data_IF_844828499041
#
_entry.id   IF_844828499041
#
_cell.length_a   1.000
_cell.length_b   1.000
_cell.length_c   1.000
_cell.angle_alpha   90.00
_cell.angle_beta   90.00
_cell.angle_gamma   90.00
#
_symmetry.space_group_name_H-M   'P 1'
#
loop_
_entity.id
_entity.type
_entity.pdbx_description
1 polymer ?
#
# COMPACT_ATOMS: atom_id res chain seq x y z
N UNK A 1 40.22 114.51 6.36
CA UNK A 1 40.32 113.45 5.70
C UNK A 1 39.97 112.27 7.14
N UNK A 2 39.43 113.24 7.98
CA UNK A 2 38.74 112.44 9.33
C UNK A 2 37.42 112.31 9.47
N UNK A 3 36.53 113.32 9.34
CA UNK A 3 35.56 113.45 9.70
C UNK A 3 33.92 112.41 8.90
N UNK A 4 34.23 111.72 8.07
CA UNK A 4 33.63 110.74 7.16
C UNK A 4 33.67 109.48 7.80
N UNK A 5 34.39 109.07 8.33
CA UNK A 5 34.58 107.61 8.85
C UNK A 5 34.22 106.94 10.12
N UNK A 6 33.51 108.71 11.00
CA UNK A 6 33.39 108.62 12.55
C UNK A 6 31.36 108.43 12.07
N UNK A 7 30.66 109.04 11.02
CA UNK A 7 29.42 108.37 10.94
C UNK A 7 29.31 107.32 10.40
N UNK A 8 30.11 106.52 9.76
CA UNK A 8 29.74 105.17 9.08
C UNK A 8 29.84 104.45 10.23
N UNK A 9 30.47 104.42 11.04
CA UNK A 9 30.98 103.41 12.23
C UNK A 9 29.52 103.06 13.04
N UNK A 10 28.86 104.86 13.41
CA UNK A 10 27.57 105.20 14.16
C UNK A 10 26.45 104.59 13.78
N UNK A 11 26.17 104.62 12.84
CA UNK A 11 25.18 104.00 11.72
C UNK A 11 25.27 102.54 11.73
N UNK A 12 26.46 101.78 11.52
CA UNK A 12 26.12 101.04 11.76
C UNK A 12 26.47 99.98 13.03
N UNK A 13 26.65 100.56 13.69
CA UNK A 13 26.27 99.98 15.32
C UNK A 13 24.97 99.91 15.60
N UNK A 14 24.03 101.17 15.31
CA UNK A 14 22.97 101.50 15.60
C UNK A 14 21.73 100.52 14.91
N UNK A 15 21.94 99.78 13.64
CA UNK A 15 21.27 98.73 12.90
C UNK A 15 21.70 97.28 13.59
N UNK A 16 23.02 97.33 14.08
CA UNK A 16 23.07 95.52 14.69
C UNK A 16 22.53 95.98 15.89
N UNK A 17 22.42 97.10 16.91
CA UNK A 17 21.94 96.54 18.12
C UNK A 17 20.41 96.90 17.67
N UNK A 18 19.61 97.16 16.77
CA UNK A 18 17.83 97.22 16.62
C UNK A 18 17.91 95.77 16.50
N UNK A 19 18.75 94.91 15.93
CA UNK A 19 17.93 93.57 15.56
C UNK A 19 18.10 92.19 16.87
N UNK A 20 18.23 92.98 17.99
CA UNK A 20 18.59 92.28 18.97
C UNK A 20 17.73 92.23 19.86
N UNK A 21 16.29 92.77 19.66
CA UNK A 21 15.17 92.18 20.47
C UNK A 21 13.82 91.86 20.02
N UNK A 22 13.51 90.88 19.07
CA UNK A 22 12.23 89.97 18.24
C UNK A 22 12.80 88.50 18.51
N UNK A 23 13.18 88.24 19.45
CA UNK A 23 13.07 86.49 19.51
C UNK A 23 13.17 85.89 20.20
N UNK A 24 12.11 86.12 20.88
CA UNK A 24 11.54 85.76 22.77
C UNK A 24 10.61 84.93 22.55
N UNK A 25 9.40 85.40 21.14
CA UNK A 25 8.03 85.34 20.44
C UNK A 25 7.96 84.50 19.57
N UNK A 26 8.89 84.28 18.48
CA UNK A 26 9.07 83.93 16.84
C UNK A 26 9.10 82.52 17.04
N UNK A 27 10.07 81.62 18.08
CA UNK A 27 10.10 80.27 18.01
C UNK A 27 8.88 79.91 19.26
N UNK A 28 8.56 80.85 19.50
CA UNK A 28 7.47 79.87 20.42
C UNK A 28 6.25 79.70 20.00
N UNK A 29 6.02 80.26 18.45
CA UNK A 29 5.00 79.49 17.54
C UNK A 29 5.13 78.12 16.59
N UNK A 30 6.59 77.94 17.08
CA UNK A 30 6.86 76.41 16.74
C UNK A 30 7.01 75.67 18.02
N UNK A 31 6.51 75.92 19.17
CA UNK A 31 6.55 75.33 20.68
C UNK A 31 5.02 75.28 20.70
N UNK A 32 3.83 75.51 19.59
CA UNK A 32 2.26 76.18 19.97
C UNK A 32 2.52 74.16 19.97
N UNK A 33 2.29 73.37 20.31
CA UNK A 33 1.89 71.90 19.85
C UNK A 33 1.53 72.05 18.98
N UNK A 34 3.01 71.25 18.31
CA UNK A 34 3.08 70.23 17.42
C UNK A 34 2.15 69.02 17.74
N UNK A 35 0.70 69.32 17.61
CA UNK A 35 -0.09 68.07 17.79
C UNK A 35 0.02 66.69 16.60
N UNK A 36 1.22 65.86 16.74
CA UNK A 36 1.15 65.28 16.12
C UNK A 36 -0.33 64.01 16.02
N UNK A 37 -0.83 64.60 14.78
CA UNK A 37 -2.16 63.96 14.36
C UNK A 37 -2.39 62.03 14.40
N UNK A 38 -2.61 61.87 14.60
CA UNK A 38 -2.88 60.12 15.24
C UNK A 38 -2.11 59.71 13.15
N UNK A 39 -1.03 58.76 13.68
CA UNK A 39 -0.69 58.65 12.01
C UNK A 39 -0.89 57.03 12.02
N UNK A 40 -1.92 56.65 10.88
CA UNK A 40 -2.46 55.26 10.54
C UNK A 40 -1.10 54.24 10.20
N UNK A 41 -1.08 53.97 11.32
CA UNK A 41 0.37 52.57 11.12
C UNK A 41 -0.83 51.45 10.72
N UNK A 42 -0.29 50.86 9.59
CA UNK A 42 -0.63 49.88 8.92
C UNK A 42 0.44 48.79 8.89
N UNK A 43 0.24 47.30 9.69
CA UNK A 43 1.16 46.39 9.95
C UNK A 43 0.15 45.51 8.93
N UNK A 44 0.57 44.74 8.05
CA UNK A 44 0.39 43.37 7.08
C UNK A 44 1.13 42.01 8.00
N UNK A 45 0.51 41.18 8.56
CA UNK A 45 1.10 40.03 8.63
C UNK A 45 1.33 38.59 7.77
N UNK A 46 2.36 38.21 7.50
CA UNK A 46 2.07 37.71 6.61
C UNK A 46 1.99 36.03 6.71
N UNK A 47 1.00 35.30 6.17
CA UNK A 47 0.60 33.64 6.40
C UNK A 47 2.03 33.03 6.35
N UNK A 48 2.32 32.26 7.30
CA UNK A 48 3.52 30.90 7.37
C UNK A 48 2.66 29.96 7.06
N UNK A 49 3.17 29.19 6.01
CA UNK A 49 3.38 28.20 5.51
C UNK A 49 3.32 26.90 6.48
N UNK A 50 2.33 25.87 6.83
CA UNK A 50 2.41 24.59 7.90
C UNK A 50 3.44 23.81 7.57
N UNK A 51 3.80 23.45 8.70
CA UNK A 51 4.97 21.92 8.75
C UNK A 51 4.01 21.01 9.33
N UNK A 52 4.64 20.10 8.99
CA UNK A 52 3.91 18.17 10.11
C UNK A 52 5.24 17.98 10.81
N UNK A 53 4.98 18.11 11.61
CA UNK A 53 5.86 17.63 12.74
C UNK A 53 6.06 16.05 13.64
N UNK A 54 5.18 15.43 13.20
CA UNK A 54 5.13 14.03 13.53
C UNK A 54 4.50 13.22 12.54
N UNK A 55 4.56 11.96 11.99
CA UNK A 55 3.84 11.21 11.73
C UNK A 55 3.80 9.73 12.54
N UNK A 56 2.82 9.22 12.70
CA UNK A 56 3.16 8.20 13.25
C UNK A 56 3.61 6.90 12.38
N UNK A 57 3.63 5.78 13.46
CA UNK A 57 3.58 4.44 12.61
C UNK A 57 2.39 4.04 11.78
N UNK A 58 2.54 3.17 10.32
CA UNK A 58 1.38 2.87 9.90
C UNK A 58 0.87 1.31 10.71
N UNK A 59 -0.47 1.24 11.50
CA UNK A 59 -1.19 0.36 12.03
C UNK A 59 -2.11 -0.60 11.00
N UNK A 60 -1.71 -1.58 10.40
CA UNK A 60 -2.91 -2.56 9.78
C UNK A 60 -4.12 -3.65 11.23
N UNK A 61 -5.14 -3.13 10.69
CA UNK A 61 -6.07 -4.00 11.43
C UNK A 61 -5.78 -5.32 11.48
N UNK A 62 -5.08 -6.25 11.28
CA UNK A 62 -4.71 -7.87 10.87
C UNK A 62 -4.29 -7.93 12.07
N UNK A 63 -2.80 -7.70 12.04
CA UNK A 63 -1.81 -8.21 13.13
C UNK A 63 -1.79 -6.53 14.48
N UNK A 64 -2.20 -5.54 14.08
CA UNK A 64 -2.17 -4.48 14.73
C UNK A 64 -0.76 -4.14 15.66
N UNK A 65 0.43 -4.12 14.29
CA UNK A 65 1.69 -4.32 14.91
C UNK A 65 2.27 -3.19 14.07
N UNK A 66 3.00 -2.11 14.73
CA UNK A 66 3.33 -0.45 14.66
C UNK A 66 4.37 -0.54 13.21
N UNK A 67 4.00 -0.19 12.20
CA UNK A 67 5.28 -0.09 11.41
C UNK A 67 5.12 -1.66 10.20
N UNK A 68 4.35 -2.14 10.58
CA UNK A 68 4.00 -3.71 9.27
C UNK A 68 2.62 -3.75 9.36
N UNK A 69 2.16 -3.59 7.93
CA UNK A 69 0.99 -4.19 7.64
C UNK A 69 0.75 -6.02 7.22
N UNK A 70 0.11 -6.59 7.29
CA UNK A 70 -0.11 -8.20 6.77
C UNK A 70 -1.65 -8.05 5.88
N UNK A 71 -1.56 -8.68 4.96
CA UNK A 71 -2.89 -9.23 4.03
C UNK A 71 -3.64 -9.54 5.14
N UNK A 72 -4.82 -9.24 4.42
CA UNK A 72 -6.31 -9.95 4.98
C UNK A 72 -6.46 -11.37 4.14
N UNK A 73 -5.98 -12.46 4.69
CA UNK A 73 -6.19 -13.72 4.56
C UNK A 73 -7.67 -14.24 3.46
N UNK A 74 -7.83 -15.08 3.08
CA UNK A 74 -9.21 -15.02 2.18
C UNK A 74 -9.41 -14.01 0.64
N UNK A 75 -8.43 -13.59 0.63
CA UNK A 75 -7.96 -12.31 -0.20
C UNK A 75 -9.11 -11.14 0.11
N UNK A 76 -9.33 -10.78 1.14
CA UNK A 76 -9.80 -9.56 1.62
C UNK A 76 -8.87 -8.20 1.26
N UNK A 77 -9.12 -7.19 2.22
CA UNK A 77 -8.52 -5.49 2.39
C UNK A 77 -8.18 -5.62 4.11
N UNK A 78 -7.16 -4.83 3.90
CA UNK A 78 -6.90 -4.34 5.29
C UNK A 78 -6.78 -3.12 5.37
N UNK A 79 -7.37 -2.88 6.82
CA UNK A 79 -7.55 -1.21 6.72
C UNK A 79 -6.62 -0.61 7.73
N UNK A 80 -5.22 0.26 7.17
CA UNK A 80 -5.09 0.86 7.78
C UNK A 80 -4.71 1.80 8.44
N UNK A 81 -4.03 2.39 9.71
CA UNK A 81 -4.19 3.65 10.49
C UNK A 81 -2.90 4.40 10.38
N UNK A 82 -3.30 5.39 10.26
CA UNK A 82 -1.83 6.80 10.47
C UNK A 82 -1.86 8.05 10.70
N UNK A 83 -1.19 8.48 11.63
CA UNK A 83 -1.79 9.84 12.46
C UNK A 83 -0.87 10.99 11.93
N UNK A 84 -0.94 12.09 11.65
CA UNK A 84 0.24 13.53 11.59
C UNK A 84 -0.03 14.67 12.69
N UNK A 85 0.64 15.38 13.21
CA UNK A 85 0.45 16.27 14.04
C UNK A 85 1.34 17.35 12.41
N UNK A 86 0.33 18.37 12.24
CA UNK A 86 0.59 19.35 12.03
C UNK A 86 0.94 20.46 12.93
N UNK A 87 1.66 21.51 12.07
CA UNK A 87 2.33 23.19 13.12
C UNK A 87 1.61 24.22 12.22
N UNK A 88 1.12 24.96 12.57
CA UNK A 88 1.30 26.75 11.72
C UNK A 88 1.40 27.60 13.02
N UNK A 89 2.69 28.62 12.80
CA UNK A 89 2.88 29.60 13.44
C UNK A 89 1.94 30.52 13.83
N UNK A 90 0.76 30.61 12.79
CA UNK A 90 -0.20 31.91 12.87
C UNK A 90 -1.12 30.97 13.67
N UNK A 91 -1.37 29.44 13.93
CA UNK A 91 -2.23 28.84 14.93
C UNK A 91 -2.88 27.87 14.19
N UNK A 92 -3.61 26.96 15.22
CA UNK A 92 -3.33 25.60 14.52
C UNK A 92 -5.46 25.74 13.86
N UNK A 93 -5.83 26.94 14.38
CA UNK A 93 -6.89 27.47 13.17
C UNK A 93 -6.99 28.01 11.71
N UNK A 94 -5.67 28.11 11.41
CA UNK A 94 -5.49 28.46 10.03
C UNK A 94 -5.32 27.15 9.39
N UNK A 95 -4.89 25.78 10.05
CA UNK A 95 -4.74 25.15 9.14
C UNK A 95 -6.11 24.52 8.62
N UNK A 96 -6.16 24.49 7.17
CA UNK A 96 -7.43 24.06 6.30
C UNK A 96 -7.95 22.04 6.37
N UNK A 97 -8.08 22.01 7.27
CA UNK A 97 -8.65 20.78 7.53
C UNK A 97 -9.39 19.74 6.30
N UNK A 98 -9.88 20.33 5.34
CA UNK A 98 -10.32 19.57 4.33
C UNK A 98 -9.12 19.14 3.45
N UNK A 99 -8.18 19.79 3.36
CA UNK A 99 -6.87 19.78 2.60
C UNK A 99 -6.31 18.32 3.20
N UNK A 100 -6.34 17.83 4.36
CA UNK A 100 -5.66 16.71 5.09
C UNK A 100 -5.51 15.64 3.91
N UNK A 101 -4.92 15.14 3.74
CA UNK A 101 -4.46 14.39 2.79
C UNK A 101 -3.19 12.92 3.35
N UNK A 102 -3.24 11.90 2.97
CA UNK A 102 -2.68 11.34 3.17
C UNK A 102 -2.42 9.60 1.97
N UNK A 103 -1.43 9.62 1.37
CA UNK A 103 -1.27 8.69 0.18
C UNK A 103 -0.18 7.81 0.63
N UNK A 104 -0.33 6.21 0.25
CA UNK A 104 1.10 5.91 0.40
C UNK A 104 1.58 5.35 -1.12
N UNK A 105 2.80 5.37 -1.34
CA UNK A 105 3.65 4.67 -2.34
C UNK A 105 4.54 3.20 -2.30
N UNK A 106 3.86 2.24 -3.11
CA UNK A 106 4.38 1.21 -3.11
C UNK A 106 5.88 0.79 -3.79
N UNK A 107 5.79 -0.41 -3.93
CA UNK A 107 7.08 -1.03 -4.83
C UNK A 107 5.59 -0.75 -6.17
N UNK A 108 6.87 -1.49 -7.78
CA UNK A 108 5.69 -0.67 -8.77
C UNK A 108 5.28 0.43 -9.18
N UNK A 109 5.67 1.41 -8.08
CA UNK A 109 4.51 2.82 -8.46
C UNK A 109 3.65 2.89 -7.82
N UNK A 110 2.72 1.83 -7.24
CA UNK A 110 1.42 1.93 -6.61
C UNK A 110 1.54 3.09 -5.70
N UNK A 111 0.37 3.73 -5.93
CA UNK A 111 -0.04 4.54 -5.11
C UNK A 111 -1.64 4.33 -4.76
N UNK A 112 -1.90 4.36 -2.88
CA UNK A 112 -3.07 4.48 -2.52
C UNK A 112 -3.37 5.79 -1.97
N UNK A 113 -4.19 6.50 -2.03
CA UNK A 113 -5.04 7.64 -1.12
C UNK A 113 -5.87 6.85 0.24
N UNK A 114 -5.57 7.28 1.14
CA UNK A 114 -6.09 6.95 2.39
C UNK A 114 -7.10 8.66 2.39
N UNK A 115 -8.19 8.67 3.51
CA UNK A 115 -9.06 9.47 3.98
C UNK A 115 -8.57 9.94 5.32
N UNK A 116 -8.24 11.13 5.44
CA UNK A 116 -8.01 11.63 6.73
C UNK A 116 -8.95 12.89 7.30
N UNK A 117 -8.77 13.07 8.81
CA UNK A 117 -9.83 13.90 9.39
C UNK A 117 -8.75 14.01 10.82
N UNK A 118 -9.87 14.94 11.67
CA UNK A 118 -9.23 15.93 12.35
C UNK A 118 -9.81 14.71 13.79
N UNK A 119 -8.04 14.54 13.83
CA UNK A 119 -8.50 13.53 15.17
C UNK A 119 -9.57 14.38 16.49
N UNK A 120 -9.93 13.42 17.24
CA UNK A 120 -11.05 13.97 18.53
C UNK A 120 -10.18 14.60 19.72
N UNK A 121 -8.89 14.26 19.73
CA UNK A 121 -7.75 14.50 20.54
C UNK A 121 -6.87 14.89 20.06
N UNK A 122 -5.76 15.80 20.59
CA UNK A 122 -4.20 15.70 20.38
C UNK A 122 -3.89 15.96 21.96
N UNK A 123 -3.02 14.53 22.51
CA UNK A 123 -2.72 14.48 23.70
C UNK A 123 -1.46 15.07 23.67
N UNK A 124 -0.76 16.47 24.48
CA UNK A 124 0.29 17.32 24.23
C UNK A 124 0.83 18.01 23.03
N UNK A 125 -0.40 18.72 21.84
CA UNK A 125 -0.09 19.43 21.03
C UNK A 125 -0.15 21.01 21.60
N UNK A 126 0.81 21.20 20.93
CA UNK A 126 0.95 23.52 21.15
C UNK A 126 -0.80 23.42 20.34
N UNK A 127 -0.76 25.29 21.27
CA UNK A 127 -1.89 25.49 20.76
C UNK A 127 -2.21 26.22 18.82
N UNK A 128 -0.48 25.84 18.49
CA UNK A 128 -0.58 25.94 17.15
C UNK A 128 -0.91 24.52 16.54
N UNK A 129 -0.75 23.87 16.78
CA UNK A 129 -0.78 22.00 16.57
C UNK A 129 -2.31 21.04 16.40
N UNK A 130 -2.37 20.38 15.31
CA UNK A 130 -3.80 19.95 14.98
C UNK A 130 -3.09 18.69 14.56
N UNK A 131 -3.81 17.30 15.46
CA UNK A 131 -3.87 15.96 15.03
C UNK A 131 -4.76 15.94 14.26
N UNK A 132 -4.46 14.88 13.30
CA UNK A 132 -5.00 13.61 11.81
C UNK A 132 -5.10 13.00 12.22
N UNK A 133 -6.17 12.23 11.59
CA UNK A 133 -5.96 10.55 11.79
C UNK A 133 -6.58 10.10 10.37
N UNK A 134 -5.64 9.23 9.42
CA UNK A 134 -6.19 8.78 8.33
C UNK A 134 -6.48 7.08 8.36
N UNK A 135 -7.20 6.69 7.44
CA UNK A 135 -6.91 5.37 7.19
C UNK A 135 -6.75 5.22 5.39
N UNK A 136 -6.35 4.01 5.53
CA UNK A 136 -6.54 3.53 4.12
C UNK A 136 -6.46 2.07 3.67
N UNK A 137 -7.12 2.05 2.82
CA UNK A 137 -7.47 -0.07 2.94
C UNK A 137 -6.81 -0.63 1.85
N UNK A 138 -5.79 -1.76 2.34
CA UNK A 138 -4.93 -2.27 1.90
C UNK A 138 -5.27 -3.11 1.18
N UNK A 139 -5.15 -3.89 -0.66
CA UNK A 139 -5.84 -4.63 -1.31
C UNK A 139 -4.89 -6.11 -0.90
N UNK A 140 -5.35 -6.99 -0.32
CA UNK A 140 -4.13 -8.37 -0.14
C UNK A 140 -3.27 -8.42 -1.37
N UNK A 141 -3.79 -8.39 -2.94
CA UNK A 141 -2.97 -8.45 -3.87
C UNK A 141 -1.77 -7.12 -4.06
N UNK A 142 -1.81 -6.72 -3.32
CA UNK A 142 -0.61 -5.05 -3.13
C UNK A 142 0.94 -5.54 -2.68
N UNK A 143 1.86 -5.81 -4.26
CA UNK A 143 2.63 -6.30 -3.55
C UNK A 143 3.70 -5.76 -2.11
N UNK A 144 4.56 -6.81 -1.72
CA UNK A 144 5.36 -6.90 -0.60
C UNK A 144 6.52 -6.23 -0.21
N UNK A 145 6.54 -5.55 0.39
CA UNK A 145 7.79 -4.53 0.78
C UNK A 145 7.27 -3.32 1.50
N UNK A 146 8.33 -2.34 1.44
CA UNK A 146 8.64 -0.98 1.38
C UNK A 146 7.91 -0.19 1.28
N UNK A 147 7.09 0.30 1.59
CA UNK A 147 5.70 1.68 1.28
C UNK A 147 6.44 2.60 2.36
N UNK A 148 5.83 3.84 1.58
CA UNK A 148 6.07 5.37 1.96
C UNK A 148 5.25 5.76 2.29
N UNK A 149 4.92 6.48 3.14
CA UNK A 149 4.00 6.94 3.47
C UNK A 149 4.15 8.76 3.30
N UNK A 150 3.49 9.44 2.28
CA UNK A 150 3.18 10.67 2.07
C UNK A 150 2.57 11.44 2.79
N UNK A 151 2.56 12.23 3.86
CA UNK A 151 1.41 12.90 4.78
C UNK A 151 1.43 14.72 4.27
N UNK A 152 0.20 14.95 3.84
CA UNK A 152 -0.02 16.58 3.27
C UNK A 152 -1.25 17.60 3.92
N UNK A 153 -0.91 18.54 4.02
CA UNK A 153 -1.88 19.60 4.62
C UNK A 153 -1.85 20.94 4.13
N UNK A 154 -2.49 21.82 3.78
CA UNK A 154 -2.66 22.97 3.49
C UNK A 154 -2.99 23.89 4.60
N UNK A 155 -2.32 25.56 4.60
CA UNK A 155 -3.31 26.41 5.63
C UNK A 155 -4.55 26.84 4.99
N UNK A 156 -5.43 28.01 5.47
CA UNK A 156 -6.55 28.78 5.05
C UNK A 156 -6.00 29.44 3.68
N UNK A 157 -4.17 30.00 3.59
CA UNK A 157 -3.77 30.98 2.47
C UNK A 157 -3.40 29.74 1.18
N UNK A 158 -3.66 28.55 1.65
CA UNK A 158 -2.92 27.37 0.39
C UNK A 158 -1.57 27.17 -0.03
N UNK A 159 -0.84 27.51 1.10
CA UNK A 159 0.94 26.63 1.60
C UNK A 159 0.83 25.78 1.95
N UNK A 160 1.44 24.92 1.43
CA UNK A 160 1.79 23.39 1.37
C UNK A 160 2.68 22.79 2.23
N UNK A 161 2.03 21.45 3.25
CA UNK A 161 3.20 21.19 4.33
C UNK A 161 3.27 19.60 3.31
N UNK A 162 4.03 18.93 3.75
CA UNK A 162 4.37 17.59 3.14
C UNK A 162 5.60 16.96 3.40
N UNK A 163 5.20 15.62 4.28
CA UNK A 163 6.21 14.80 5.21
C UNK A 163 5.92 13.17 4.09
N UNK A 164 7.26 12.50 3.91
CA UNK A 164 7.47 11.57 3.41
C UNK A 164 8.52 11.01 3.70
N UNK A 165 9.15 10.81 5.06
CA UNK A 165 10.29 10.32 5.78
C UNK A 165 9.86 9.20 6.58
N UNK A 166 8.35 8.61 6.10
CA UNK A 166 8.00 7.59 7.20
C UNK A 166 7.93 6.12 6.28
N UNK A 167 7.76 4.92 6.72
CA UNK A 167 7.80 4.07 5.77
C UNK A 167 6.91 3.08 6.76
N UNK A 168 6.69 1.64 6.07
CA UNK A 168 6.18 0.97 6.85
C UNK A 168 6.32 -0.56 6.23
N UNK A 169 6.34 -1.92 6.29
CA UNK A 169 6.41 -3.05 5.74
C UNK A 169 5.23 -3.71 5.17
N UNK A 170 4.95 -3.78 4.07
CA UNK A 170 3.29 -4.73 3.69
C UNK A 170 4.23 -6.11 3.44
N UNK A 171 3.88 -7.28 4.71
CA UNK A 171 4.44 -8.39 4.87
C UNK A 171 3.87 -9.50 3.48
N UNK A 172 4.51 -10.39 2.90
CA UNK A 172 4.51 -11.56 1.98
C UNK A 172 3.33 -12.40 2.58
N UNK A 173 2.46 -12.61 1.96
CA UNK A 173 1.43 -13.88 2.75
C UNK A 173 1.44 -14.58 1.19
N UNK A 174 0.87 -15.61 1.94
CA UNK A 174 0.73 -17.39 0.51
C UNK A 174 -0.36 -17.61 0.88
N UNK A 175 -1.35 -17.66 -0.13
CA UNK A 175 -2.64 -18.20 0.44
C UNK A 175 -3.63 -19.16 -1.00
N UNK A 176 -3.84 -19.89 -1.07
CA UNK A 176 -4.44 -20.73 -2.64
C UNK A 176 -5.16 -21.40 -2.03
N UNK A 177 -6.38 -21.23 -2.71
CA UNK A 177 -7.88 -21.67 -2.45
C UNK A 177 -8.03 -22.42 -3.92
N UNK A 178 -8.60 -23.34 -4.22
CA UNK A 178 -9.38 -24.54 -5.16
C UNK A 178 -10.57 -24.88 -4.85
N UNK A 179 -11.17 -25.09 -6.22
CA UNK A 179 -13.02 -26.04 -5.58
C UNK A 179 -12.77 -27.15 -6.64
N UNK A 180 -13.92 -28.10 -6.03
CA UNK A 180 -14.26 -29.36 -6.37
C UNK A 180 -12.86 -30.41 -6.41
N UNK A 181 -13.54 -31.44 -7.00
CA UNK A 181 -12.24 -32.77 -6.51
C UNK A 181 -11.53 -33.19 -7.50
N UNK A 182 -10.60 -33.63 -7.81
CA UNK A 182 -9.74 -34.57 -9.49
C UNK A 182 -10.53 -35.89 -9.43
N UNK A 183 -11.12 -36.28 -10.38
CA UNK A 183 -11.96 -37.54 -10.28
C UNK A 183 -11.58 -37.63 -11.87
N UNK A 184 -12.22 -39.14 -12.30
CA UNK A 184 -12.89 -39.57 -13.50
C UNK A 184 -14.02 -40.58 -13.25
N UNK A 185 -14.99 -40.26 -14.13
CA UNK A 185 -16.37 -40.85 -13.78
C UNK A 185 -16.21 -42.18 -14.50
N UNK A 186 -15.54 -42.58 -15.67
CA UNK A 186 -15.02 -43.82 -16.10
C UNK A 186 -13.42 -44.05 -16.75
N UNK A 187 -12.63 -44.93 -16.02
CA UNK A 187 -11.46 -45.40 -16.71
C UNK A 187 -11.22 -46.85 -17.72
N UNK A 188 -10.46 -46.79 -18.83
CA UNK A 188 -10.33 -47.55 -19.41
C UNK A 188 -9.00 -48.21 -19.11
N UNK A 189 -9.07 -49.44 -19.28
CA UNK A 189 -7.62 -50.68 -18.31
C UNK A 189 -6.88 -50.29 -19.69
N UNK A 190 -7.35 -50.12 -20.55
CA UNK A 190 -6.08 -50.65 -22.57
C UNK A 190 -5.89 -49.11 -22.97
N UNK A 191 -6.50 -48.24 -22.69
CA UNK A 191 -6.08 -46.56 -23.32
C UNK A 191 -5.49 -46.06 -22.33
N UNK A 192 -4.57 -45.15 -22.60
CA UNK A 192 -3.93 -44.39 -22.73
C UNK A 192 -4.23 -42.85 -22.45
N UNK A 193 -3.61 -41.80 -21.86
CA UNK A 193 -3.65 -40.36 -21.92
C UNK A 193 -5.19 -39.63 -21.38
N UNK A 194 -5.75 -40.67 -20.46
CA UNK A 194 -6.71 -40.67 -20.35
C UNK A 194 -6.98 -39.43 -18.88
N UNK A 195 -8.12 -38.43 -19.48
CA UNK A 195 -7.92 -37.43 -18.71
C UNK A 195 -9.17 -36.99 -17.66
N UNK A 196 -9.01 -36.25 -17.02
CA UNK A 196 -9.66 -36.14 -15.83
C UNK A 196 -11.02 -35.22 -15.86
N UNK A 197 -11.60 -35.66 -14.98
CA UNK A 197 -13.13 -34.85 -15.40
C UNK A 197 -13.23 -33.41 -14.89
N UNK A 198 -12.47 -33.22 -13.87
CA UNK A 198 -12.04 -31.87 -13.54
C UNK A 198 -10.94 -31.25 -14.23
N UNK A 199 -11.62 -30.61 -15.30
CA UNK A 199 -10.33 -29.88 -16.32
C UNK A 199 -11.25 -29.10 -17.07
N UNK A 200 -10.63 -27.69 -16.27
CA UNK A 200 -9.55 -27.41 -15.71
C UNK A 200 -9.79 -27.59 -14.35
N UNK A 201 -8.61 -28.24 -13.31
CA UNK A 201 -9.03 -27.90 -11.86
C UNK A 201 -8.32 -26.58 -11.64
N UNK A 202 -9.51 -25.34 -11.36
CA UNK A 202 -9.10 -24.28 -10.86
C UNK A 202 -8.09 -23.91 -9.59
N UNK A 203 -7.07 -23.46 -9.88
CA UNK A 203 -6.47 -22.36 -8.71
C UNK A 203 -6.46 -21.22 -8.57
N UNK A 204 -7.27 -20.50 -7.36
CA UNK A 204 -6.47 -19.29 -6.82
C UNK A 204 -6.12 -18.73 -6.03
N UNK A 205 -5.49 -17.51 -6.28
CA UNK A 205 -4.71 -16.84 -5.40
C UNK A 205 -5.29 -16.01 -4.34
N UNK A 206 -5.10 -16.14 -2.85
CA UNK A 206 -5.80 -15.51 -2.32
C UNK A 206 -4.36 -14.55 -1.25
N UNK A 207 -3.47 -14.55 -1.77
CA UNK A 207 -2.08 -13.79 -1.27
C UNK A 207 -1.55 -13.12 -2.03
N UNK A 208 -0.78 -12.49 -1.90
CA UNK A 208 0.20 -11.39 -2.53
C UNK A 208 1.57 -11.54 -3.38
N UNK A 209 1.79 -13.07 -3.35
CA UNK A 209 2.89 -13.50 -3.62
C UNK A 209 2.31 -14.53 -5.10
N UNK A 210 2.85 -14.28 -6.12
CA UNK A 210 3.06 -14.94 -7.39
C UNK A 210 2.80 -16.18 -6.85
N UNK A 211 2.66 -17.49 -7.01
CA UNK A 211 2.58 -19.01 -6.73
C UNK A 211 3.00 -20.03 -7.60
N UNK A 212 3.93 -20.67 -7.32
CA UNK A 212 4.09 -22.06 -8.00
C UNK A 212 3.58 -23.08 -6.89
N UNK A 213 3.32 -24.28 -7.73
CA UNK A 213 2.60 -25.29 -7.12
C UNK A 213 3.49 -27.01 -7.07
N UNK A 214 3.02 -27.45 -6.00
CA UNK A 214 3.45 -28.74 -6.01
C UNK A 214 1.80 -29.73 -5.58
N UNK A 215 1.80 -31.09 -6.05
CA UNK A 215 1.06 -31.67 -5.89
C UNK A 215 1.88 -32.97 -5.00
N UNK A 216 0.90 -33.65 -3.76
CA UNK A 216 1.86 -34.80 -3.45
C UNK A 216 0.44 -36.01 -3.89
N UNK A 217 0.97 -36.60 -4.69
CA UNK A 217 -0.21 -37.39 -4.88
C UNK A 217 -0.21 -39.15 -3.90
N UNK A 218 -1.08 -39.96 -4.03
CA UNK A 218 -1.14 -41.27 -3.17
C UNK A 218 -1.91 -41.91 -4.08
N UNK A 219 -1.24 -43.49 -4.24
CA UNK A 219 -2.09 -44.63 -5.45
C UNK A 219 -3.37 -44.47 -4.52
N UNK A 220 -4.24 -45.24 -5.51
CA UNK A 220 -5.79 -45.12 -5.41
C UNK A 220 -6.11 -46.83 -4.76
N UNK A 221 -6.79 -46.90 -3.68
CA UNK A 221 -6.85 -48.76 -3.81
C UNK A 221 -8.33 -48.27 -3.86
N UNK A 222 -8.67 -49.65 -4.54
CA UNK A 222 -9.92 -50.79 -4.66
C UNK A 222 -10.94 -50.15 -3.50
N UNK A 223 -12.04 -50.30 -3.93
CA UNK A 223 -13.24 -50.00 -2.93
C UNK A 223 -13.85 -51.08 -2.50
N UNK A 224 -13.90 -52.39 -3.57
CA UNK A 224 -14.95 -53.10 -3.19
C UNK A 224 -14.14 -54.52 -2.94
N UNK A 225 -14.66 -56.01 -3.94
CA UNK A 225 -14.28 -56.86 -3.85
C UNK A 225 -12.61 -57.05 -3.80
N UNK A 226 -12.09 -56.03 -4.21
CA UNK A 226 -10.54 -56.13 -4.53
C UNK A 226 -9.24 -55.19 -3.85
N UNK A 227 -10.04 -55.17 -2.47
CA UNK A 227 -9.19 -53.53 -1.57
C UNK A 227 -7.94 -54.01 -1.92
N UNK A 228 -6.83 -54.66 -2.05
CA UNK A 228 -5.56 -55.13 -2.48
C UNK A 228 -5.00 -54.05 -3.64
N UNK A 229 -6.21 -53.82 -4.78
CA UNK A 229 -5.85 -53.33 -6.38
C UNK A 229 -5.71 -52.32 -5.82
N UNK A 230 -4.33 -51.28 -6.72
CA UNK A 230 -4.07 -50.25 -6.44
C UNK A 230 -3.41 -50.08 -7.86
N UNK A 231 -4.22 -48.33 -8.23
CA UNK A 231 -3.57 -47.45 -9.39
C UNK A 231 -2.26 -46.45 -8.35
N UNK A 232 -1.11 -46.94 -8.80
CA UNK A 232 -0.50 -46.20 -8.15
C UNK A 232 0.30 -44.70 -8.06
N UNK A 233 0.47 -44.19 -7.51
CA UNK A 233 -0.08 -42.52 -7.73
C UNK A 233 1.38 -41.97 -9.14
N UNK A 234 2.52 -42.86 -9.83
CA UNK A 234 2.91 -42.63 -10.71
C UNK A 234 2.39 -42.65 -11.93
N UNK A 235 0.70 -43.77 -12.24
CA UNK A 235 0.10 -43.63 -12.58
C UNK A 235 -0.58 -42.44 -13.42
N UNK A 236 -0.92 -41.23 -12.25
CA UNK A 236 -1.38 -40.15 -12.46
C UNK A 236 0.02 -39.16 -13.22
N UNK A 237 -0.79 -38.12 -13.14
CA UNK A 237 0.46 -37.21 -14.05
C UNK A 237 -0.15 -35.62 -13.98
N UNK A 238 0.15 -34.17 -13.85
CA UNK A 238 -0.32 -33.05 -13.73
C UNK A 238 0.55 -32.12 -14.80
N UNK A 239 -0.03 -31.13 -15.50
CA UNK A 239 0.46 -29.91 -15.96
C UNK A 239 -0.52 -28.52 -15.96
N UNK A 240 0.06 -27.53 -16.32
CA UNK A 240 -0.52 -26.41 -16.24
C UNK A 240 -1.48 -26.00 -17.69
N UNK A 241 -0.64 -27.23 -18.51
CA UNK A 241 -0.96 -26.96 -19.90
C UNK A 241 -1.88 -28.20 -20.60
N UNK A 242 -2.64 -28.01 -21.57
CA UNK A 242 -3.40 -28.72 -21.79
C UNK A 242 -3.86 -28.74 -23.42
N UNK A 243 -4.28 -29.93 -24.16
CA UNK A 243 -4.10 -30.36 -25.29
C UNK A 243 -3.05 -30.18 -26.13
N UNK A 244 -2.63 -30.67 -27.39
CA UNK A 244 -1.51 -30.80 -28.33
C UNK A 244 -1.48 -32.54 -28.76
N UNK A 245 -0.72 -32.75 -29.46
CA UNK A 245 -0.72 -34.23 -29.64
C UNK A 245 1.14 -34.45 -29.36
N UNK A 246 1.60 -35.40 -28.21
CA UNK A 246 0.85 -35.81 -27.63
C UNK A 246 0.11 -34.70 -26.48
N UNK A 247 -1.38 -35.09 -25.77
CA UNK A 247 -2.06 -34.16 -24.79
C UNK A 247 -1.07 -33.47 -23.72
N UNK A 248 -0.72 -32.24 -23.37
CA UNK A 248 0.51 -31.73 -22.75
C UNK A 248 0.29 -32.20 -21.53
N UNK A 249 -0.79 -32.32 -20.55
CA UNK A 249 -1.25 -33.06 -19.42
C UNK A 249 -0.94 -34.38 -19.35
N UNK A 250 -0.83 -35.39 -20.29
CA UNK A 250 -0.50 -36.53 -20.31
C UNK A 250 1.22 -36.71 -21.02
N UNK A 251 1.84 -35.58 -21.53
CA UNK A 251 3.02 -35.90 -22.15
C UNK A 251 3.91 -35.44 -20.88
N UNK A 252 4.60 -36.54 -20.03
CA UNK A 252 6.11 -37.10 -19.16
C UNK A 252 6.93 -37.20 -20.22
N UNK A 253 7.78 -36.78 -19.67
CA UNK A 253 8.32 -35.43 -18.50
C UNK A 253 8.34 -34.09 -19.43
N UNK A 254 8.23 -34.13 -20.53
CA UNK A 254 8.38 -32.96 -21.35
C UNK A 254 7.64 -31.91 -20.80
N UNK A 255 6.01 -32.04 -20.77
CA UNK A 255 4.74 -30.90 -20.46
C UNK A 255 4.20 -31.35 -19.39
N UNK A 256 3.88 -32.36 -19.01
CA UNK A 256 3.91 -32.93 -17.29
C UNK A 256 4.75 -33.54 -16.56
N UNK A 257 4.27 -33.44 -15.04
CA UNK A 257 5.35 -34.47 -14.23
C UNK A 257 4.44 -35.65 -13.59
N UNK A 258 4.88 -36.75 -13.81
CA UNK A 258 4.59 -37.72 -12.91
C UNK A 258 4.21 -37.57 -11.48
N UNK A 259 3.08 -37.79 -10.79
CA UNK A 259 2.86 -37.86 -9.45
C UNK A 259 4.06 -38.77 -8.65
N UNK A 260 3.92 -38.50 -7.58
CA UNK A 260 4.91 -39.61 -7.04
C UNK A 260 4.25 -40.18 -5.36
N UNK A 261 3.97 -41.21 -4.79
CA UNK A 261 3.54 -42.03 -3.91
C UNK A 261 4.00 -41.00 -2.57
N UNK A 262 3.32 -39.79 -1.45
CA UNK A 262 3.47 -38.93 -0.57
C UNK A 262 5.00 -38.15 -0.60
N UNK A 263 5.28 -37.92 -2.36
CA UNK A 263 6.31 -37.10 -2.36
C UNK A 263 5.19 -35.71 -3.21
N UNK A 264 5.88 -34.37 -2.75
CA UNK A 264 5.65 -32.99 -3.51
C UNK A 264 6.20 -33.48 -4.97
N UNK A 265 5.47 -32.90 -6.24
CA UNK A 265 6.04 -32.89 -7.21
C UNK A 265 5.28 -31.49 -7.76
N UNK A 266 6.57 -30.55 -7.98
CA UNK A 266 6.22 -29.28 -8.58
C UNK A 266 5.43 -29.45 -9.65
N UNK A 267 4.03 -28.65 -10.49
CA UNK A 267 3.89 -29.05 -11.78
C UNK A 267 4.52 -28.03 -12.40
N UNK A 268 4.92 -28.28 -13.65
CA UNK A 268 5.43 -27.62 -14.65
C UNK A 268 4.10 -26.73 -15.52
N UNK A 269 4.46 -25.48 -15.55
CA UNK A 269 3.33 -24.50 -16.40
C UNK A 269 2.40 -24.38 -15.36
N UNK A 270 2.09 -24.28 -14.14
CA UNK A 270 1.51 -23.35 -13.43
C UNK A 270 2.15 -22.26 -12.44
N UNK A 271 1.60 -21.48 -12.42
CA UNK A 271 1.56 -19.74 -12.14
C UNK A 271 0.52 -19.69 -12.10
N UNK A 272 0.40 -19.33 -10.32
CA UNK A 272 -1.17 -18.84 -10.28
C UNK A 272 -0.68 -16.89 -9.71
N UNK A 273 -0.72 -16.05 -10.10
CA UNK A 273 -0.66 -15.12 -10.22
C UNK A 273 -1.21 -14.20 -9.20
N UNK A 274 -0.75 -13.23 -8.61
CA UNK A 274 -1.38 -12.52 -7.81
C UNK A 274 -2.23 -11.36 -8.19
N UNK A 275 -3.41 -11.19 -8.16
CA UNK A 275 -4.25 -10.02 -8.37
C UNK A 275 -5.68 -9.68 -8.22
N UNK A 276 -6.11 -8.98 -8.84
CA UNK A 276 -7.92 -8.70 -8.86
C UNK A 276 -8.41 -10.51 -8.70
N UNK A 277 -9.42 -10.58 -8.33
CA UNK A 277 -10.37 -11.42 -8.42
C UNK A 277 -10.33 -11.89 -10.15
N UNK A 278 -9.94 -12.96 -10.67
CA UNK A 278 -10.45 -13.61 -12.08
C UNK A 278 -8.85 -13.40 -13.07
N UNK A 279 -8.22 -12.66 -11.93
CA UNK A 279 -6.74 -12.44 -13.01
C UNK A 279 -5.58 -12.94 -11.89
N UNK A 280 -6.43 -13.71 -10.85
CA UNK A 280 -5.54 -14.19 -9.49
C UNK A 280 -5.79 -15.66 -9.58
N UNK A 281 -5.66 -16.38 -10.75
CA UNK A 281 -6.35 -17.84 -11.11
C UNK A 281 -5.65 -18.15 -12.59
N UNK A 282 -5.29 -19.92 -12.36
CA UNK A 282 -4.81 -20.63 -13.05
C UNK A 282 -5.10 -21.81 -13.48
N UNK A 283 -5.14 -22.74 -14.58
CA UNK A 283 -5.64 -23.83 -14.36
C UNK A 283 -4.33 -24.67 -14.17
N UNK A 284 -4.84 -26.05 -13.59
CA UNK A 284 -3.99 -27.51 -13.45
C UNK A 284 -4.85 -28.07 -13.85
N UNK A 285 -3.84 -29.48 -14.83
CA UNK A 285 -4.92 -30.48 -15.34
C UNK A 285 -4.03 -31.68 -15.02
N UNK A 286 -5.18 -32.72 -14.94
CA UNK A 286 -4.60 -34.04 -14.66
C UNK A 286 -4.96 -35.27 -15.34
N UNK A 287 -4.20 -35.99 -15.86
CA UNK A 287 -4.21 -37.20 -16.81
C UNK A 287 -3.46 -38.51 -15.62
N UNK A 288 -4.32 -39.60 -16.36
CA UNK A 288 -3.15 -40.92 -16.24
C UNK A 288 -2.98 -41.64 -17.74
N UNK A 289 -1.49 -41.79 -17.42
CA UNK A 289 -0.76 -41.78 -18.33
C UNK A 289 0.12 -43.13 -17.61
N UNK A 290 1.12 -43.96 -18.00
CA UNK A 290 0.35 -44.84 -19.42
C UNK A 290 -0.60 -45.63 -18.85
N UNK A 291 -1.19 -46.43 -20.04
CA UNK A 291 -2.50 -47.12 -19.96
C UNK A 291 -2.11 -48.56 -18.74
N UNK A 292 -3.24 -48.86 -17.88
CA UNK A 292 -3.20 -49.30 -16.98
C UNK A 292 -3.46 -51.01 -16.76
N UNK A 293 -3.27 -51.28 -18.17
CA UNK A 293 -3.49 -53.09 -18.87
C UNK A 293 -2.41 -54.19 -18.04
N UNK A 294 -1.24 -53.34 -17.55
CA UNK A 294 -0.39 -54.22 -17.14
C UNK A 294 -1.10 -54.02 -15.35
N UNK A 295 -1.48 -53.67 -14.67
CA UNK A 295 -2.19 -53.42 -13.13
C UNK A 295 -3.23 -54.83 -12.82
N UNK A 296 -3.55 -55.27 -14.21
CA UNK A 296 -4.12 -56.36 -14.00
C UNK A 296 -5.56 -56.19 -12.83
N UNK A 297 -6.42 -54.51 -13.13
CA UNK A 297 -7.43 -54.26 -12.32
C UNK A 297 -8.44 -54.90 -12.87
N UNK A 298 -9.32 -54.89 -11.26
CA UNK A 298 -10.95 -54.85 -11.65
C UNK A 298 -11.56 -54.35 -12.85
N UNK A 299 -12.04 -54.43 -13.66
CA UNK A 299 -12.85 -53.26 -14.58
C UNK A 299 -14.19 -52.87 -13.59
N UNK A 300 -14.66 -53.88 -12.55
CA UNK A 300 -15.68 -53.82 -11.89
C UNK A 300 -16.36 -52.95 -10.71
N UNK A 301 -15.01 -52.64 -10.54
CA UNK A 301 -15.27 -51.80 -8.89
C UNK A 301 -14.04 -50.47 -8.95
N UNK A 302 -15.15 -49.86 -8.20
CA UNK A 302 -14.10 -48.31 -7.94
C UNK A 302 -13.06 -48.34 -7.39
N UNK A 303 -12.02 -47.16 -7.39
CA UNK A 303 -10.65 -47.30 -6.60
C UNK A 303 -10.99 -45.60 -5.92
N UNK A 304 -10.18 -45.25 -4.95
CA UNK A 304 -10.62 -44.29 -3.98
C UNK A 304 -9.29 -44.12 -3.02
N UNK A 305 -8.80 -42.70 -3.00
CA UNK A 305 -8.01 -42.45 -1.72
C UNK A 305 -8.75 -42.60 0.22
N UNK A 306 -10.22 -42.67 -0.25
CA UNK A 306 -10.45 -42.54 1.12
C UNK A 306 -10.87 -44.06 1.74
N UNK A 307 -10.46 -44.71 0.90
CA UNK A 307 -9.46 -46.40 1.63
C UNK A 307 -8.88 -46.31 2.83
N UNK A 308 -7.89 -45.04 2.63
CA UNK A 308 -6.34 -45.41 3.17
C UNK A 308 -6.20 -43.72 4.06
N UNK A 309 -7.28 -42.78 3.93
CA UNK A 309 -7.33 -41.36 4.39
C UNK A 309 -6.60 -40.67 3.55
N UNK A 310 -5.42 -40.68 2.69
CA UNK A 310 -4.37 -40.19 2.38
C UNK A 310 -4.92 -39.41 0.98
N UNK A 311 -5.49 -38.22 1.08
CA UNK A 311 -6.10 -37.63 -0.15
C UNK A 311 -4.35 -36.42 -0.73
N UNK A 312 -5.29 -36.52 -1.74
CA UNK A 312 -4.06 -36.06 -2.24
C UNK A 312 -3.95 -34.46 -2.56
N UNK A 313 -2.42 -34.06 -1.42
CA UNK A 313 -2.22 -32.39 -1.10
C UNK A 313 -1.96 -31.54 -2.37
N UNK A 314 -2.44 -30.39 -2.45
CA UNK A 314 -2.31 -29.16 -3.32
C UNK A 314 -1.29 -27.88 -2.50
N UNK A 315 0.35 -28.16 -2.28
CA UNK A 315 0.64 -27.29 -1.28
C UNK A 315 1.69 -25.94 -2.17
N UNK A 316 2.04 -25.15 -1.87
CA UNK A 316 2.53 -23.82 -2.08
C UNK A 316 4.05 -24.04 -2.18
N UNK A 317 4.90 -23.81 -3.62
CA UNK A 317 6.36 -23.91 -2.73
C UNK A 317 6.60 -22.36 -2.89
#
# INVERSE_FOLDING_TARGET
>A
MVKALVFFAVALVSVVVLMGSASAGFFDFFKKDVRQGPVDVGVTVESVAPTIVFVSNVAGDVLNIHGTVSPRGGGGTTVTRVSFIAEDLNGAGDLNDASAGMRYRGPGGTALAGTCGVAPTCSGCAVTQKNYSCNADMEYYYEPGTWTVNASIKDNSANLAVDTKRTFQYLLYREISHAGNVNWAGISLVDSNQLSDSNPFLLTNLGNAALSVSVTGYGLNGTGANPEDQIPASNFSASGNTGGDPLAECDVPAQAVALSQGVPVTVPGVSVPRGLPGNNQDNMYFCIYPSLSSLNLNPGQGYSTSATGNQWAITIV
#
